data_IF_189524805989
#
_entry.id   IF_189524805989
#
_cell.length_a   1.000
_cell.length_b   1.000
_cell.length_c   1.000
_cell.angle_alpha   90.00
_cell.angle_beta   90.00
_cell.angle_gamma   90.00
#
_symmetry.space_group_name_H-M   'P 1'
#
loop_
_entity.id
_entity.type
_entity.pdbx_description
1 polymer ?
#
# COMPACT_ATOMS: atom_id res chain seq x y z
N UNK A 1 -39.91 10.25 -59.01
CA UNK A 1 -38.54 10.64 -58.59
C UNK A 1 -38.93 10.86 -57.05
N UNK A 2 -39.02 9.91 -56.37
CA UNK A 2 -38.73 8.70 -55.92
C UNK A 2 -37.16 8.47 -55.57
N UNK A 3 -36.60 8.76 -53.99
CA UNK A 3 -35.35 8.30 -53.92
C UNK A 3 -34.39 9.22 -53.71
N UNK A 4 -34.39 9.95 -52.58
CA UNK A 4 -32.76 10.62 -52.03
C UNK A 4 -32.83 10.90 -50.76
N UNK A 5 -33.85 11.00 -49.33
CA UNK A 5 -33.48 11.81 -48.55
C UNK A 5 -34.38 10.83 -47.39
N UNK A 6 -33.71 9.59 -46.95
CA UNK A 6 -34.19 8.68 -45.92
C UNK A 6 -32.51 8.45 -44.97
N UNK A 7 -31.29 8.54 -45.45
CA UNK A 7 -29.85 8.17 -44.96
C UNK A 7 -29.59 8.67 -44.27
N UNK A 8 -29.53 10.02 -43.87
CA UNK A 8 -28.44 10.34 -42.46
C UNK A 8 -28.82 10.27 -41.28
N UNK A 9 -30.05 9.57 -40.97
CA UNK A 9 -30.62 9.97 -39.90
C UNK A 9 -30.05 8.47 -38.86
N UNK A 10 -29.28 7.78 -39.40
CA UNK A 10 -28.80 6.06 -38.71
C UNK A 10 -27.01 5.79 -38.51
N UNK A 11 -26.32 6.93 -38.36
CA UNK A 11 -24.81 6.47 -38.09
C UNK A 11 -24.00 7.59 -37.06
N UNK A 12 -24.81 8.14 -35.92
CA UNK A 12 -24.26 8.84 -34.90
C UNK A 12 -24.60 8.23 -33.46
N UNK A 13 -24.75 6.86 -33.18
CA UNK A 13 -25.61 6.39 -32.04
C UNK A 13 -24.25 5.40 -31.39
N UNK A 14 -23.15 5.30 -32.09
CA UNK A 14 -22.50 3.86 -31.87
C UNK A 14 -20.93 4.16 -31.23
N UNK A 15 -20.37 5.08 -31.05
CA UNK A 15 -19.18 6.01 -30.20
C UNK A 15 -19.46 6.27 -29.00
N UNK A 16 -20.31 5.66 -27.88
CA UNK A 16 -19.90 5.92 -26.48
C UNK A 16 -20.06 4.53 -25.71
N UNK A 17 -19.16 3.00 -26.03
CA UNK A 17 -18.53 2.41 -24.94
C UNK A 17 -17.39 3.08 -24.52
N UNK A 18 -17.50 3.75 -23.88
CA UNK A 18 -16.30 3.59 -22.63
C UNK A 18 -15.67 2.98 -22.15
N UNK A 19 -14.78 2.25 -22.13
CA UNK A 19 -14.10 1.26 -21.44
C UNK A 19 -13.54 2.11 -20.20
N UNK A 20 -14.74 1.69 -19.27
CA UNK A 20 -14.33 2.13 -18.15
C UNK A 20 -13.05 0.64 -17.47
N UNK A 21 -12.39 0.82 -17.91
CA UNK A 21 -10.67 0.21 -17.60
C UNK A 21 -11.15 -0.06 -16.28
N UNK A 22 -11.30 -0.77 -15.71
CA UNK A 22 -11.37 -0.92 -13.89
C UNK A 22 -9.70 -1.20 -13.94
N UNK A 23 -9.38 -0.35 -12.87
CA UNK A 23 -7.89 -0.37 -12.78
C UNK A 23 -7.55 -1.47 -12.04
N UNK A 24 -7.16 -2.41 -12.52
CA UNK A 24 -7.04 -3.83 -11.29
C UNK A 24 -6.11 -3.22 -10.27
N UNK A 25 -6.83 -2.72 -9.49
CA UNK A 25 -5.80 -2.47 -8.14
C UNK A 25 -4.91 -4.31 -7.72
N UNK A 26 -3.96 -3.71 -7.77
CA UNK A 26 -3.32 -5.20 -7.24
C UNK A 26 -3.38 -5.34 -5.57
N UNK A 27 -4.36 -6.42 -5.37
CA UNK A 27 -4.45 -6.56 -4.21
C UNK A 27 -3.45 -7.22 -3.13
N UNK A 28 -2.40 -6.84 -1.98
CA UNK A 28 -1.45 -7.92 -1.25
C UNK A 28 -2.33 -9.09 -0.73
N UNK A 29 -1.80 -10.14 -0.22
CA UNK A 29 -2.51 -10.65 1.12
C UNK A 29 -2.38 -9.92 2.43
N UNK A 30 -3.06 -9.51 3.86
CA UNK A 30 -2.50 -9.16 4.87
C UNK A 30 -1.41 -8.94 5.64
N UNK A 31 -1.00 -7.44 5.40
CA UNK A 31 -0.12 -7.79 5.91
C UNK A 31 0.12 -7.29 7.85
N UNK A 32 0.47 -7.65 8.66
CA UNK A 32 0.76 -7.08 10.12
C UNK A 32 2.13 -7.08 10.80
N UNK A 33 2.26 -7.36 12.06
CA UNK A 33 3.44 -6.59 13.02
C UNK A 33 4.60 -8.44 13.27
N UNK A 34 5.31 -7.85 12.58
CA UNK A 34 6.60 -9.23 13.02
C UNK A 34 6.14 -9.64 13.78
N UNK A 35 6.48 -11.81 13.58
CA UNK A 35 5.74 -12.57 14.73
C UNK A 35 6.32 -12.29 16.14
N UNK A 36 7.50 -11.82 16.40
CA UNK A 36 8.13 -11.83 17.56
C UNK A 36 9.09 -10.34 17.75
N UNK A 37 8.19 -9.13 17.78
CA UNK A 37 8.37 -8.10 17.82
C UNK A 37 7.91 -8.06 19.62
N UNK A 38 8.44 -8.05 20.25
CA UNK A 38 7.80 -7.31 21.84
C UNK A 38 7.14 -5.74 21.69
N UNK A 39 6.60 -5.66 22.37
CA UNK A 39 5.35 -4.31 22.15
C UNK A 39 6.14 -3.15 22.18
N UNK A 40 6.53 -2.71 21.14
CA UNK A 40 7.21 -1.13 20.57
C UNK A 40 7.02 -0.44 22.54
N UNK A 41 5.93 -0.57 22.54
CA UNK A 41 5.52 0.49 23.46
C UNK A 41 3.90 0.08 24.53
N UNK A 42 4.05 0.00 25.85
CA UNK A 42 2.48 -0.18 26.33
C UNK A 42 1.31 0.60 26.23
N UNK A 43 1.16 1.02 24.63
CA UNK A 43 0.41 2.06 24.08
C UNK A 43 -1.15 1.18 23.64
N UNK A 44 -2.36 1.71 23.34
CA UNK A 44 -3.11 1.36 23.30
C UNK A 44 -3.14 1.08 21.48
N UNK A 45 -2.29 2.46 21.27
CA UNK A 45 -2.57 2.39 19.76
C UNK A 45 -1.19 1.27 19.24
N UNK A 46 -1.57 0.83 18.04
CA UNK A 46 -0.68 0.13 17.45
C UNK A 46 0.28 1.12 16.09
N UNK A 47 1.14 1.01 15.36
CA UNK A 47 1.92 1.73 14.87
C UNK A 47 1.74 1.23 13.04
N UNK A 48 1.73 2.05 12.34
CA UNK A 48 2.05 2.12 11.07
C UNK A 48 3.12 2.62 9.95
N UNK A 49 4.44 1.81 9.46
CA UNK A 49 5.44 2.29 8.74
C UNK A 49 5.64 2.05 7.33
N UNK A 50 5.13 2.78 6.76
CA UNK A 50 5.15 2.63 4.56
C UNK A 50 6.15 2.66 4.18
N UNK A 51 7.08 1.99 3.43
CA UNK A 51 8.13 2.23 2.78
C UNK A 51 7.68 2.05 1.50
N UNK A 52 6.72 3.16 0.94
CA UNK A 52 5.96 3.30 -0.12
C UNK A 52 7.26 3.23 -1.68
N UNK A 53 6.80 2.93 -2.42
CA UNK A 53 7.94 3.40 -3.88
C UNK A 53 8.27 5.11 -3.81
N UNK A 54 10.01 4.99 -3.96
CA UNK A 54 10.73 6.25 -4.12
C UNK A 54 10.91 6.05 -5.29
N UNK A 55 11.11 7.45 -5.96
CA UNK A 55 12.34 7.30 -7.02
C UNK A 55 13.48 7.79 -6.73
N UNK A 56 14.54 6.39 -7.31
CA UNK A 56 15.98 6.90 -6.80
C UNK A 56 16.34 7.90 -7.59
N UNK A 57 15.90 8.26 -8.82
CA UNK A 57 15.98 8.96 -10.04
C UNK A 57 15.51 10.53 -10.11
N UNK A 58 14.40 10.47 -9.36
CA UNK A 58 13.69 11.81 -9.39
C UNK A 58 14.71 12.84 -8.98
N UNK A 59 14.76 14.00 -9.69
CA UNK A 59 15.51 14.95 -9.72
C UNK A 59 14.70 15.94 -8.50
N UNK A 60 14.78 15.37 -7.52
CA UNK A 60 14.00 16.52 -6.11
C UNK A 60 16.04 17.34 -5.49
N UNK A 61 16.14 18.51 -6.33
CA UNK A 61 17.11 18.94 -5.39
C UNK A 61 18.36 18.69 -5.85
N UNK A 62 19.67 18.79 -5.98
CA UNK A 62 21.07 19.02 -5.86
C UNK A 62 21.49 18.88 -4.34
N UNK A 63 21.00 18.81 -3.73
CA UNK A 63 21.07 19.29 -2.16
C UNK A 63 20.92 18.06 -1.27
N UNK A 64 20.20 17.10 -1.73
CA UNK A 64 20.16 16.07 -0.78
C UNK A 64 20.06 14.47 -1.74
N UNK A 65 21.05 13.88 -2.36
CA UNK A 65 20.83 12.74 -2.78
C UNK A 65 20.99 11.32 -2.02
N UNK A 66 21.18 11.86 -0.81
CA UNK A 66 21.29 10.28 -0.16
C UNK A 66 20.29 10.11 0.83
N UNK A 67 18.61 11.01 0.80
CA UNK A 67 17.67 10.81 1.38
C UNK A 67 16.79 9.97 0.56
N UNK A 68 16.09 9.54 1.01
CA UNK A 68 14.80 8.27 0.20
C UNK A 68 13.97 9.05 0.60
N UNK A 69 12.96 9.84 -0.20
CA UNK A 69 11.64 10.24 0.23
C UNK A 69 10.70 9.42 -0.22
N UNK A 70 10.34 8.91 0.47
CA UNK A 70 8.85 7.76 0.07
C UNK A 70 7.62 8.81 -0.01
N UNK A 71 6.99 8.14 -1.01
CA UNK A 71 5.65 8.72 -1.73
C UNK A 71 4.59 8.56 -0.13
N UNK A 72 3.67 9.46 -0.70
CA UNK A 72 2.60 9.66 0.33
C UNK A 72 1.44 8.44 -0.43
N UNK A 73 0.96 7.92 1.04
CA UNK A 73 -0.28 7.12 0.69
C UNK A 73 -1.80 7.26 1.17
N UNK A 74 -2.22 6.37 0.97
CA UNK A 74 -3.59 6.44 2.06
C UNK A 74 -4.74 5.20 2.16
N UNK A 75 -5.12 5.63 3.57
CA UNK A 75 -5.37 4.56 4.71
C UNK A 75 -6.47 5.25 4.35
N UNK A 76 -7.41 3.90 3.63
CA UNK A 76 -8.72 3.40 4.00
C UNK A 76 -9.47 2.75 5.66
N UNK A 77 -10.57 3.09 5.88
CA UNK A 77 -10.82 2.80 7.37
C UNK A 77 -12.42 1.53 7.10
N UNK A 78 -12.10 0.76 7.27
CA UNK A 78 -13.34 -0.61 7.45
C UNK A 78 -14.73 0.31 7.96
N UNK A 79 -14.42 1.30 8.85
CA UNK A 79 -15.96 1.68 9.19
C UNK A 79 -16.49 2.63 8.80
N UNK A 80 -16.16 2.95 7.45
CA UNK A 80 -16.64 3.60 6.17
C UNK A 80 -16.24 5.69 6.50
N UNK A 81 -15.36 5.67 7.94
CA UNK A 81 -14.65 6.81 7.39
C UNK A 81 -13.91 7.30 6.46
N UNK A 82 -14.04 8.70 5.68
CA UNK A 82 -13.36 8.89 4.96
C UNK A 82 -11.92 8.76 4.90
N UNK A 83 -11.20 8.46 3.85
CA UNK A 83 -9.56 7.85 3.58
C UNK A 83 -8.85 8.93 4.08
N UNK A 84 -7.86 8.52 4.71
CA UNK A 84 -6.80 9.59 5.41
C UNK A 84 -5.29 9.60 4.24
N UNK A 85 -5.24 11.12 3.91
CA UNK A 85 -4.13 10.96 3.06
C UNK A 85 -3.00 11.17 4.36
N UNK A 86 -1.76 10.25 4.10
CA UNK A 86 -0.76 10.32 4.97
C UNK A 86 0.71 11.34 3.78
N UNK A 87 1.37 12.18 4.60
CA UNK A 87 2.66 12.31 3.72
C UNK A 87 3.50 11.75 4.43
N UNK A 88 4.84 10.96 3.91
CA UNK A 88 5.06 9.94 4.50
C UNK A 88 6.82 10.50 4.26
N UNK A 89 7.15 11.60 3.99
CA UNK A 89 8.00 12.38 4.33
C UNK A 89 8.27 12.44 5.75
N UNK A 90 9.43 12.42 6.83
CA UNK A 90 9.84 12.81 7.91
C UNK A 90 10.46 14.10 7.94
N UNK A 91 9.74 15.18 8.66
CA UNK A 91 10.83 16.45 9.04
C UNK A 91 11.93 16.40 9.48
N UNK A 92 12.11 15.54 10.19
CA UNK A 92 13.81 15.19 11.36
C UNK A 92 14.45 14.66 10.22
N UNK A 93 15.48 14.32 10.29
CA UNK A 93 17.18 13.55 10.19
C UNK A 93 16.29 12.04 10.47
N UNK A 94 15.45 11.53 10.73
CA UNK A 94 15.03 10.27 10.49
C UNK A 94 15.13 9.50 9.49
N UNK A 95 16.61 8.52 9.59
CA UNK A 95 16.32 7.67 8.17
C UNK A 95 15.39 6.84 7.83
N UNK A 96 14.13 7.04 7.29
CA UNK A 96 13.03 6.38 7.39
C UNK A 96 11.31 7.37 6.76
N UNK A 97 10.60 6.72 6.06
CA UNK A 97 9.18 7.21 6.24
C UNK A 97 8.58 7.62 8.06
N UNK A 98 7.77 8.12 7.39
CA UNK A 98 6.65 8.33 8.86
C UNK A 98 5.84 7.43 9.02
N UNK A 99 6.31 7.36 10.74
CA UNK A 99 5.35 6.02 11.69
C UNK A 99 3.74 6.95 11.91
N UNK A 100 2.90 6.25 11.56
CA UNK A 100 1.69 6.65 12.23
C UNK A 100 0.96 5.92 13.34
N UNK A 101 0.22 6.15 14.46
CA UNK A 101 -0.48 5.83 15.11
C UNK A 101 -1.56 5.27 14.79
N UNK A 102 -2.42 4.07 14.63
CA UNK A 102 -4.02 3.76 14.37
C UNK A 102 -4.29 2.70 15.71
N UNK A 103 -5.31 3.29 16.14
CA UNK A 103 -6.18 1.93 16.72
C UNK A 103 -5.71 0.80 16.03
N UNK A 104 -6.18 -0.27 17.23
CA UNK A 104 -6.14 -2.05 16.66
C UNK A 104 -7.17 -2.07 16.10
N UNK A 105 -6.80 -2.81 14.88
CA UNK A 105 -7.77 -3.16 13.55
C UNK A 105 -7.29 -3.25 12.50
N UNK A 106 -8.15 -3.80 10.85
CA UNK A 106 -7.92 -4.33 9.73
C UNK A 106 -7.98 -2.21 9.23
N UNK A 107 -7.16 -2.01 8.07
CA UNK A 107 -7.15 -1.07 7.50
C UNK A 107 -6.81 -1.44 6.30
N UNK A 108 -7.15 -0.90 4.82
CA UNK A 108 -6.85 -0.48 3.43
C UNK A 108 -5.64 0.54 3.44
N UNK A 109 -4.55 0.11 2.71
CA UNK A 109 -2.96 0.76 2.75
C UNK A 109 -3.08 0.98 1.32
N UNK A 110 -3.42 1.89 0.44
CA UNK A 110 -3.50 2.22 -1.29
C UNK A 110 -1.88 3.30 -0.95
N UNK A 111 -1.04 2.64 -1.73
CA UNK A 111 0.34 3.54 -1.90
C UNK A 111 0.80 2.64 -3.41
N UNK A 112 2.03 3.68 -3.63
CA UNK A 112 2.80 2.98 -5.03
C UNK A 112 4.09 1.90 -4.62
N UNK A 113 3.94 0.71 -5.39
CA UNK A 113 5.15 -0.05 -4.97
C UNK A 113 6.08 0.12 -6.30
N UNK A 114 7.61 -0.12 -6.38
CA UNK A 114 8.46 0.43 -7.37
C UNK A 114 8.25 -1.45 -8.34
N UNK A 115 7.86 -0.93 -9.44
CA UNK A 115 7.58 -1.79 -10.61
C UNK A 115 6.37 -2.14 -10.66
N UNK A 116 5.54 -1.72 -10.27
CA UNK A 116 3.79 -2.53 -9.54
C UNK A 116 3.07 -1.12 -9.73
N UNK A 117 3.65 0.13 -9.61
CA UNK A 117 2.28 1.12 -9.49
C UNK A 117 1.80 1.54 -8.52
N UNK A 118 0.21 1.63 -8.37
CA UNK A 118 -0.59 1.62 -7.29
C UNK A 118 -0.99 0.32 -6.44
N UNK A 119 -0.75 0.10 -5.96
CA UNK A 119 -1.38 -0.99 -4.83
C UNK A 119 -2.10 -1.23 -3.47
N UNK A 120 -3.14 -1.98 -3.85
CA UNK A 120 -3.56 -2.27 -2.13
C UNK A 120 -3.35 -3.39 -1.01
N UNK A 121 -2.53 -2.81 0.27
CA UNK A 121 -2.18 -3.85 1.03
C UNK A 121 -2.75 -3.78 2.63
N UNK A 122 -3.98 -4.59 2.69
CA UNK A 122 -4.81 -5.19 3.44
C UNK A 122 -3.78 -5.00 4.86
N UNK A 123 -3.75 -4.11 6.13
CA UNK A 123 -2.50 -4.60 6.92
C UNK A 123 -3.62 -4.40 8.30
N UNK A 124 -3.10 -5.54 9.43
CA UNK A 124 -3.57 -5.40 10.76
C UNK A 124 -2.67 -4.49 11.25
N UNK A 125 -3.13 -3.53 12.17
CA UNK A 125 -2.12 -3.40 13.40
C UNK A 125 -2.87 -3.82 14.78
N UNK A 126 -1.55 -4.39 15.64
CA UNK A 126 -1.91 -5.12 16.97
C UNK A 126 -1.38 -3.56 17.89
N UNK A 127 -1.68 -3.48 19.32
CA UNK A 127 -1.97 -2.80 20.41
C UNK A 127 -0.03 -2.72 20.67
N UNK A 128 1.07 -1.48 20.38
CA UNK A 128 1.85 -1.68 21.14
C UNK A 128 2.61 -2.10 19.69
N UNK A 129 2.51 -2.75 18.51
CA UNK A 129 3.14 -2.89 17.55
C UNK A 129 3.57 -2.16 16.46
N UNK A 130 4.34 -2.84 15.99
CA UNK A 130 4.92 -1.55 14.53
C UNK A 130 4.22 -2.74 13.39
N UNK A 131 3.70 -2.55 12.32
CA UNK A 131 3.20 -2.98 11.21
C UNK A 131 4.35 -2.58 9.86
N UNK A 132 4.99 -3.07 9.42
CA UNK A 132 6.00 -2.21 8.19
C UNK A 132 5.56 -2.75 6.98
N UNK A 133 5.24 -1.98 5.92
CA UNK A 133 4.90 -2.70 4.83
C UNK A 133 6.17 -1.68 3.65
N UNK A 134 6.90 -2.66 3.13
CA UNK A 134 7.59 -2.18 2.22
C UNK A 134 7.34 -2.74 0.57
N UNK A 135 7.48 -1.50 -0.10
CA UNK A 135 7.22 -1.61 -1.53
C UNK A 135 7.90 -0.41 -2.10
N UNK A 136 8.86 -0.04 -1.90
CA UNK A 136 10.42 -0.38 -2.06
C UNK A 136 11.30 -1.25 -2.49
N UNK A 137 11.25 -2.15 -2.52
CA UNK A 137 11.83 -3.52 -2.53
C UNK A 137 13.18 -3.57 -2.64
N UNK A 138 13.45 -2.45 -1.23
CA UNK A 138 14.44 -3.00 -0.64
C UNK A 138 14.76 -3.66 0.73
N UNK A 139 13.58 -4.44 0.68
CA UNK A 139 13.74 -4.92 2.22
C UNK A 139 14.57 -6.51 2.02
N UNK A 140 14.94 -6.89 2.93
CA UNK A 140 15.72 -8.31 3.45
C UNK A 140 15.30 -8.33 4.90
N UNK A 141 13.94 -8.95 4.94
CA UNK A 141 13.14 -9.50 6.42
C UNK A 141 14.43 -10.66 6.61
N UNK A 142 15.43 -9.91 7.64
CA UNK A 142 16.13 -11.15 8.94
C UNK A 142 15.03 -11.55 9.55
N UNK A 143 15.07 -12.63 9.74
CA UNK A 143 13.74 -13.38 10.93
C UNK A 143 14.56 -13.47 11.69
N UNK A 144 14.00 -13.24 12.95
CA UNK A 144 14.49 -13.21 14.53
C UNK A 144 14.52 -14.64 14.75
N UNK A 145 15.79 -15.29 14.83
CA UNK A 145 15.71 -16.89 15.21
C UNK A 145 14.55 -17.87 14.77
N UNK A 146 13.94 -17.41 13.34
CA UNK A 146 13.21 -18.62 12.59
C UNK A 146 13.06 -18.50 10.98
N UNK A 147 13.19 -20.07 10.60
CA UNK A 147 13.59 -20.52 9.05
C UNK A 147 11.83 -19.87 9.04
N UNK A 148 11.41 -19.13 8.71
CA UNK A 148 9.82 -18.88 8.47
C UNK A 148 9.80 -17.81 7.59
N UNK A 149 10.26 -17.93 6.61
CA UNK A 149 10.60 -17.34 5.12
C UNK A 149 8.62 -17.63 4.89
N UNK A 150 8.18 -18.48 4.71
CA UNK A 150 6.77 -18.94 4.29
C UNK A 150 5.55 -17.78 5.36
N UNK A 151 5.44 -17.39 6.43
CA UNK A 151 5.23 -16.14 7.12
C UNK A 151 4.96 -14.68 6.06
N UNK A 152 5.69 -14.45 5.15
CA UNK A 152 6.24 -13.21 4.71
C UNK A 152 5.20 -13.12 3.51
N UNK A 153 4.68 -11.53 3.26
CA UNK A 153 3.57 -11.74 1.88
C UNK A 153 4.64 -10.97 1.21
N UNK A 154 4.51 -11.17 -0.27
CA UNK A 154 5.89 -10.92 -1.11
C UNK A 154 4.17 -10.12 -2.53
N UNK A 155 5.43 -9.25 -3.42
CA UNK A 155 5.05 -9.11 -4.83
C UNK A 155 5.06 -10.27 -5.72
N UNK A 156 4.17 -10.29 -6.78
CA UNK A 156 4.66 -11.48 -7.78
C UNK A 156 5.79 -11.98 -7.82
N UNK A 157 6.86 -11.17 -8.12
CA UNK A 157 8.12 -11.25 -8.08
C UNK A 157 8.63 -11.65 -7.29
N UNK A 158 8.35 -11.94 -5.81
CA UNK A 158 8.53 -12.57 -4.66
C UNK A 158 9.23 -11.62 -4.08
N UNK A 159 9.80 -10.47 -4.15
CA UNK A 159 9.47 -9.42 -3.44
C UNK A 159 9.00 -9.47 -2.15
N UNK A 160 9.57 -9.55 -0.51
CA UNK A 160 9.26 -9.38 0.42
C UNK A 160 8.63 -7.74 0.44
N UNK A 161 6.97 -8.52 1.35
CA UNK A 161 6.77 -6.40 1.75
C UNK A 161 6.65 -6.50 3.44
N UNK A 162 6.25 -7.32 3.85
CA UNK A 162 6.20 -7.60 4.91
C UNK A 162 5.69 -9.16 5.42
N UNK A 163 5.31 -8.86 7.04
CA UNK A 163 4.53 -10.26 8.03
C UNK A 163 3.44 -10.33 7.33
N UNK A 164 3.49 -11.45 6.70
CA UNK A 164 1.65 -12.15 6.73
C UNK A 164 0.84 -12.10 7.92
N UNK A 165 -0.26 -10.94 8.19
CA UNK A 165 -0.97 -10.62 9.38
C UNK A 165 -1.29 -12.07 10.08
N UNK A 166 -1.12 -12.02 11.56
CA UNK A 166 -1.56 -13.53 11.79
C UNK A 166 -3.12 -14.07 11.72
N UNK A 167 -3.11 -15.19 11.28
CA UNK A 167 -4.85 -15.48 10.94
C UNK A 167 -5.39 -14.80 11.78
N UNK A 168 -6.38 -13.82 12.16
CA UNK A 168 -7.69 -13.69 13.03
C UNK A 168 -8.12 -15.26 13.17
N UNK A 169 -8.66 -15.57 14.06
CA UNK A 169 -9.62 -17.17 14.07
C UNK A 169 -10.67 -16.35 13.34
N UNK A 170 -11.56 -16.91 12.54
CA UNK A 170 -12.49 -16.52 12.06
C UNK A 170 -13.00 -17.20 12.99
N UNK A 171 -14.64 -16.30 13.96
CA UNK A 171 -14.93 -17.03 14.61
C UNK A 171 -16.36 -17.73 14.08
N UNK A 172 -16.48 -19.27 14.62
CA UNK A 172 -17.29 -19.88 14.59
C UNK A 172 -18.12 -20.49 13.20
#
# INVERSE_FOLDING_TARGET
MKRFLFHVTLATAALAAGCVTRRSTFVLPPVGPAPAAAPATADHLGFLQVYAAFEVHAEFSRLDRTRRRHGDYRIEFDDGRPPMAIHNDTPSSGEGPAVYGLEPGTYRVFARANGYGLVTVPVEIEPGQVTEVHLEGGYDPRPPGTNDTASLVRLPDGTPVGWAAPRMPTGR
#
